data_IF_178922670083
#
_entry.id   IF_178922670083
#
_cell.length_a   1.000
_cell.length_b   1.000
_cell.length_c   1.000
_cell.angle_alpha   90.00
_cell.angle_beta   90.00
_cell.angle_gamma   90.00
#
_symmetry.space_group_name_H-M   'P 1'
#
loop_
_entity.id
_entity.type
_entity.pdbx_description
1 polymer ?
#
# COMPACT_ATOMS: atom_id res chain seq x y z
N UNK A 1 -16.71 -7.53 -45.78
CA UNK A 1 -18.38 -8.24 -45.98
C UNK A 1 -19.03 -7.50 -47.29
N UNK A 2 -18.49 -6.87 -48.24
CA UNK A 2 -18.72 -6.46 -49.56
C UNK A 2 -17.06 -7.08 -50.58
N UNK A 3 -16.06 -7.80 -49.48
CA UNK A 3 -15.10 -7.78 -49.97
C UNK A 3 -14.65 -8.78 -51.29
N UNK A 4 -15.69 -9.72 -51.33
CA UNK A 4 -15.70 -10.49 -52.81
C UNK A 4 -16.87 -9.81 -54.00
N UNK A 5 -17.11 -8.55 -53.76
CA UNK A 5 -17.70 -7.51 -54.63
C UNK A 5 -19.35 -8.00 -55.06
N UNK A 6 -19.57 -9.04 -53.93
CA UNK A 6 -21.16 -9.22 -53.20
C UNK A 6 -21.84 -8.39 -52.48
N UNK A 7 -23.49 -8.05 -53.63
CA UNK A 7 -24.44 -7.38 -52.41
C UNK A 7 -25.52 -8.16 -51.59
N UNK A 8 -24.49 -8.36 -50.55
CA UNK A 8 -25.93 -9.33 -50.02
C UNK A 8 -26.98 -9.10 -48.95
N UNK A 9 -27.76 -7.81 -49.36
CA UNK A 9 -28.83 -7.27 -48.28
C UNK A 9 -29.62 -8.25 -47.89
N UNK A 10 -30.19 -9.05 -48.49
CA UNK A 10 -31.49 -9.78 -48.26
C UNK A 10 -30.51 -10.78 -46.99
N UNK A 11 -29.28 -10.91 -47.12
CA UNK A 11 -29.13 -12.39 -46.48
C UNK A 11 -28.83 -11.83 -44.91
N UNK A 12 -28.69 -10.19 -44.38
CA UNK A 12 -28.51 -10.47 -43.20
C UNK A 12 -29.63 -9.24 -42.82
N UNK A 13 -29.93 -9.63 -41.08
CA UNK A 13 -31.35 -9.28 -40.47
C UNK A 13 -30.48 -8.70 -38.94
N UNK A 14 -30.57 -7.76 -39.10
CA UNK A 14 -29.72 -7.40 -37.55
C UNK A 14 -30.67 -7.44 -36.33
N UNK A 15 -30.89 -7.29 -35.35
CA UNK A 15 -31.14 -7.45 -33.69
C UNK A 15 -31.29 -5.63 -33.15
N UNK A 16 -32.47 -5.39 -32.84
CA UNK A 16 -32.50 -4.09 -31.87
C UNK A 16 -32.16 -4.34 -30.62
N UNK A 17 -31.33 -3.23 -30.03
CA UNK A 17 -30.92 -3.31 -29.08
C UNK A 17 -32.02 -2.61 -27.92
N UNK A 18 -32.78 -1.84 -28.41
CA UNK A 18 -34.07 -1.24 -27.56
C UNK A 18 -34.45 -1.82 -26.93
N UNK A 19 -35.11 -2.00 -25.95
CA UNK A 19 -35.96 -2.86 -24.99
C UNK A 19 -35.60 -4.23 -24.62
N UNK A 20 -34.07 -4.58 -25.03
CA UNK A 20 -34.05 -6.11 -24.74
C UNK A 20 -32.94 -5.82 -23.24
N UNK A 21 -32.96 -7.23 -22.98
CA UNK A 21 -32.23 -7.35 -21.47
C UNK A 21 -30.40 -7.41 -21.68
N UNK A 22 -29.86 -7.10 -21.50
CA UNK A 22 -28.32 -7.33 -21.33
C UNK A 22 -28.25 -7.65 -19.89
N UNK A 23 -27.64 -8.63 -19.28
CA UNK A 23 -26.79 -9.41 -18.20
C UNK A 23 -25.44 -9.06 -18.14
N UNK A 24 -24.73 -8.78 -17.17
CA UNK A 24 -23.50 -8.39 -16.98
C UNK A 24 -23.15 -9.17 -16.22
N UNK A 25 -22.57 -10.06 -16.64
CA UNK A 25 -21.78 -11.03 -15.53
C UNK A 25 -20.79 -10.84 -14.64
N UNK A 26 -20.60 -10.34 -13.81
CA UNK A 26 -18.76 -9.35 -12.98
C UNK A 26 -19.56 -8.15 -13.11
N UNK A 27 -19.55 -7.79 -12.02
CA UNK A 27 -19.71 -5.65 -11.51
C UNK A 27 -19.20 -5.13 -11.15
N UNK A 28 -17.41 -5.23 -11.53
CA UNK A 28 -16.30 -4.78 -11.51
C UNK A 28 -16.23 -3.18 -12.03
N UNK A 29 -15.53 -2.76 -11.81
CA UNK A 29 -15.32 -1.40 -13.21
C UNK A 29 -15.57 -1.35 -14.46
N UNK A 30 -15.31 -2.51 -15.08
CA UNK A 30 -15.66 -2.58 -16.66
C UNK A 30 -17.11 -3.06 -16.67
N UNK A 31 -17.28 -3.82 -15.97
CA UNK A 31 -19.01 -4.30 -16.03
C UNK A 31 -20.10 -3.16 -15.71
N UNK A 32 -19.65 -2.61 -14.47
CA UNK A 32 -20.42 -0.82 -14.29
C UNK A 32 -20.20 -0.07 -16.03
N UNK A 33 -19.11 -0.02 -16.33
CA UNK A 33 -18.80 0.82 -17.20
C UNK A 33 -20.05 0.59 -18.80
N UNK A 34 -20.04 -0.51 -19.06
CA UNK A 34 -20.98 -1.83 -19.77
C UNK A 34 -22.00 -1.11 -19.67
N UNK A 35 -22.25 -1.67 -18.44
CA UNK A 35 -24.08 -1.44 -18.05
C UNK A 35 -24.54 -0.27 -18.14
N UNK A 36 -23.99 0.69 -17.36
CA UNK A 36 -23.91 2.70 -18.26
C UNK A 36 -24.14 2.82 -19.39
N UNK A 37 -23.62 2.09 -20.54
CA UNK A 37 -23.64 2.71 -21.87
C UNK A 37 -24.53 1.62 -22.36
N UNK A 38 -25.03 0.61 -21.80
CA UNK A 38 -25.89 -0.12 -22.82
C UNK A 38 -26.84 0.63 -22.29
N UNK A 39 -27.65 1.41 -20.87
CA UNK A 39 -28.87 1.59 -20.59
C UNK A 39 -28.98 3.05 -21.75
N UNK A 40 -27.35 3.97 -22.31
CA UNK A 40 -27.82 4.85 -22.65
C UNK A 40 -28.05 4.38 -24.10
N UNK A 41 -27.87 2.87 -24.40
CA UNK A 41 -28.54 2.29 -25.47
C UNK A 41 -30.08 1.83 -25.93
N UNK A 42 -30.41 2.18 -24.48
CA UNK A 42 -32.09 1.95 -24.42
C UNK A 42 -32.45 0.20 -23.98
N UNK A 43 -31.62 -0.16 -23.26
CA UNK A 43 -31.32 -1.56 -22.67
C UNK A 43 -31.67 -1.58 -21.05
N UNK A 44 -32.68 -2.71 -21.41
CA UNK A 44 -32.55 -3.29 -19.42
C UNK A 44 -31.41 -3.75 -19.42
N UNK A 45 -31.08 -3.32 -17.84
CA UNK A 45 -29.54 -3.58 -17.53
C UNK A 45 -29.70 -4.70 -16.26
N UNK A 46 -29.39 -5.90 -16.15
CA UNK A 46 -29.10 -6.36 -15.02
C UNK A 46 -28.01 -7.32 -15.02
N UNK A 47 -27.27 -7.64 -13.45
CA UNK A 47 -26.13 -7.88 -13.26
C UNK A 47 -25.97 -9.03 -12.24
N UNK A 48 -25.30 -10.08 -12.43
CA UNK A 48 -24.55 -11.08 -11.27
C UNK A 48 -23.28 -10.89 -10.84
N UNK A 49 -22.93 -10.40 -9.94
CA UNK A 49 -21.94 -10.67 -9.15
C UNK A 49 -22.34 -10.49 -7.61
N UNK A 50 -21.71 -11.94 -7.15
CA UNK A 50 -21.65 -12.02 -5.63
C UNK A 50 -21.57 -10.82 -4.29
N UNK A 51 -20.38 -10.32 -5.28
CA UNK A 51 -19.24 -9.40 -4.15
C UNK A 51 -20.10 -7.92 -4.70
N UNK A 52 -20.39 -7.88 -5.66
CA UNK A 52 -20.91 -6.19 -5.48
C UNK A 52 -22.13 -5.58 -4.39
N UNK A 53 -21.81 -4.43 -4.47
CA UNK A 53 -22.96 -3.94 -3.37
C UNK A 53 -23.96 -3.28 -4.08
N UNK A 54 -25.06 -3.48 -3.74
CA UNK A 54 -26.52 -3.46 -4.34
C UNK A 54 -27.02 -1.85 -4.24
N UNK A 55 -26.27 -1.07 -3.34
CA UNK A 55 -26.49 0.33 -3.57
C UNK A 55 -25.90 1.00 -5.20
N UNK A 56 -24.31 0.54 -4.93
CA UNK A 56 -23.87 0.85 -6.28
C UNK A 56 -24.62 0.53 -7.48
N UNK A 57 -25.03 -0.58 -7.75
CA UNK A 57 -25.56 -0.93 -9.00
C UNK A 57 -27.20 -0.27 -8.92
N UNK A 58 -27.73 -0.13 -8.17
CA UNK A 58 -28.73 0.67 -7.77
C UNK A 58 -28.88 2.30 -8.25
N UNK A 59 -27.65 2.66 -8.00
CA UNK A 59 -27.43 4.60 -8.06
C UNK A 59 -27.36 4.35 -9.82
N UNK A 60 -27.05 3.73 -10.80
CA UNK A 60 -27.24 3.60 -11.97
C UNK A 60 -28.21 3.06 -12.68
N UNK A 61 -28.99 2.27 -11.42
CA UNK A 61 -30.68 1.87 -11.79
C UNK A 61 -30.13 0.29 -12.63
N UNK A 62 -29.15 -0.49 -11.85
CA UNK A 62 -28.87 -2.02 -12.65
C UNK A 62 -29.78 -2.38 -11.35
N UNK A 63 -30.44 -3.86 -11.48
CA UNK A 63 -30.67 -4.27 -10.55
C UNK A 63 -29.75 -5.72 -10.34
N UNK A 64 -29.37 -6.34 -9.85
CA UNK A 64 -28.19 -7.07 -8.95
C UNK A 64 -29.29 -8.38 -8.87
N UNK A 65 -29.01 -9.80 -9.87
CA UNK A 65 -29.65 -10.95 -9.92
C UNK A 65 -29.27 -11.86 -9.37
N UNK A 66 -30.04 -13.37 -9.03
CA UNK A 66 -29.02 -14.85 -9.00
C UNK A 66 -28.14 -14.46 -10.29
N UNK A 67 -27.49 -15.58 -10.66
CA UNK A 67 -27.02 -16.23 -11.70
C UNK A 67 -27.77 -17.17 -12.90
N UNK A 68 -29.08 -17.76 -12.41
CA UNK A 68 -29.69 -18.68 -12.88
C UNK A 68 -30.69 -17.39 -13.50
N UNK A 69 -31.23 -16.88 -12.49
CA UNK A 69 -32.17 -15.21 -13.26
C UNK A 69 -31.14 -14.40 -14.26
N UNK A 70 -30.52 -14.56 -14.13
CA UNK A 70 -29.34 -13.62 -15.58
C UNK A 70 -29.39 -14.23 -16.54
N UNK A 71 -29.04 -15.58 -16.59
CA UNK A 71 -29.00 -16.39 -17.95
C UNK A 71 -30.52 -16.54 -18.56
N UNK A 72 -31.41 -16.94 -17.87
CA UNK A 72 -32.65 -17.51 -18.39
C UNK A 72 -33.04 -16.00 -18.80
N UNK A 73 -33.31 -14.99 -18.38
CA UNK A 73 -33.81 -13.38 -18.76
C UNK A 73 -33.71 -12.81 -19.94
N UNK A 74 -31.77 -12.90 -19.94
CA UNK A 74 -30.88 -12.03 -21.36
C UNK A 74 -31.19 -12.76 -22.60
N UNK A 75 -31.22 -11.60 -23.40
CA UNK A 75 -30.85 -11.49 -24.40
C UNK A 75 -30.16 -11.05 -24.99
N UNK A 76 -28.87 -10.65 -23.88
CA UNK A 76 -27.86 -10.11 -24.20
C UNK A 76 -26.69 -10.65 -22.65
N UNK A 77 -25.81 -11.53 -23.35
CA UNK A 77 -24.77 -12.09 -22.10
C UNK A 77 -23.21 -11.20 -22.34
N UNK A 78 -22.81 -10.28 -21.36
CA UNK A 78 -21.69 -9.63 -21.48
C UNK A 78 -20.41 -10.32 -20.37
N UNK A 79 -19.38 -10.49 -20.24
CA UNK A 79 -19.05 -11.50 -19.30
C UNK A 79 -17.61 -10.35 -19.11
N UNK A 80 -17.23 -10.18 -17.62
CA UNK A 80 -16.62 -9.23 -16.96
C UNK A 80 -15.94 -9.80 -15.89
N UNK A 81 -16.07 -11.05 -15.42
CA UNK A 81 -15.83 -11.60 -14.30
C UNK A 81 -13.86 -11.96 -14.73
N UNK A 82 -13.57 -12.31 -13.44
CA UNK A 82 -12.01 -13.00 -13.51
C UNK A 82 -11.87 -14.45 -13.51
N UNK A 83 -11.18 -14.83 -14.10
CA UNK A 83 -11.22 -16.51 -14.47
C UNK A 83 -10.58 -16.56 -12.58
N UNK A 84 -11.48 -17.85 -11.92
CA UNK A 84 -10.86 -18.28 -10.63
C UNK A 84 -11.53 -19.50 -10.77
N UNK A 85 -11.12 -20.48 -9.93
CA UNK A 85 -11.87 -21.90 -9.58
C UNK A 85 -13.56 -21.85 -9.91
N UNK A 86 -14.21 -21.05 -9.36
CA UNK A 86 -15.65 -20.90 -9.54
C UNK A 86 -16.32 -20.03 -10.76
N UNK A 87 -15.17 -19.37 -11.28
CA UNK A 87 -15.91 -19.15 -12.90
C UNK A 87 -15.35 -19.86 -13.95
N UNK A 88 -14.43 -20.22 -14.00
CA UNK A 88 -13.49 -21.73 -14.71
C UNK A 88 -14.90 -22.57 -15.33
N UNK A 89 -15.48 -22.45 -16.07
CA UNK A 89 -16.37 -22.84 -17.46
C UNK A 89 -17.83 -22.80 -16.89
N UNK A 90 -17.91 -21.61 -16.19
CA UNK A 90 -19.38 -21.31 -15.70
C UNK A 90 -20.78 -21.44 -16.69
N UNK A 91 -20.07 -20.91 -18.09
CA UNK A 91 -21.17 -21.18 -19.25
C UNK A 91 -20.67 -22.14 -20.01
N UNK A 92 -21.18 -23.37 -19.65
CA UNK A 92 -21.49 -24.66 -20.18
C UNK A 92 -22.51 -25.30 -20.84
N UNK A 93 -23.30 -26.05 -21.13
CA UNK A 93 -24.00 -27.26 -21.70
C UNK A 93 -25.03 -27.10 -20.69
N UNK A 94 -25.22 -26.90 -19.26
CA UNK A 94 -25.93 -27.11 -18.34
C UNK A 94 -26.45 -25.82 -18.72
N UNK A 95 -25.61 -24.87 -18.39
CA UNK A 95 -25.94 -23.10 -18.60
C UNK A 95 -26.36 -22.70 -19.50
N UNK A 96 -26.08 -23.20 -20.72
CA UNK A 96 -27.14 -22.96 -22.53
C UNK A 96 -28.01 -23.44 -22.40
N UNK A 97 -28.31 -24.54 -21.80
CA UNK A 97 -29.68 -25.31 -21.48
C UNK A 97 -30.81 -24.01 -21.24
N UNK A 98 -30.35 -23.58 -20.09
CA UNK A 98 -31.26 -22.58 -19.27
C UNK A 98 -31.59 -21.54 -20.03
N UNK A 99 -30.43 -20.75 -21.33
CA UNK A 99 -30.37 -19.38 -21.75
C UNK A 99 -31.99 -19.47 -22.42
N UNK A 100 -31.90 -18.41 -22.89
CA UNK A 100 -33.19 -17.73 -23.70
C UNK A 100 -32.64 -18.13 -24.99
N UNK A 101 -33.23 -19.30 -25.98
CA UNK A 101 -32.90 -19.42 -27.60
C UNK A 101 -32.65 -18.15 -28.43
N UNK A 102 -31.38 -17.99 -29.07
CA UNK A 102 -31.01 -16.80 -29.71
C UNK A 102 -30.34 -15.91 -28.54
N UNK A 103 -30.11 -16.29 -27.49
CA UNK A 103 -28.80 -15.31 -27.20
C UNK A 103 -28.08 -14.98 -27.72
N UNK A 104 -27.34 -13.54 -26.80
CA UNK A 104 -25.95 -13.27 -27.90
C UNK A 104 -25.12 -12.87 -26.63
N UNK A 105 -23.79 -13.37 -26.89
CA UNK A 105 -22.89 -13.62 -26.35
C UNK A 105 -21.13 -12.68 -26.02
N UNK A 106 -20.91 -12.10 -24.60
CA UNK A 106 -20.01 -11.34 -25.49
C UNK A 106 -18.88 -11.76 -24.29
N UNK A 107 -17.72 -12.19 -24.89
CA UNK A 107 -16.47 -12.43 -23.64
C UNK A 107 -15.33 -11.54 -24.33
N UNK A 108 -15.07 -10.44 -23.10
CA UNK A 108 -13.84 -9.49 -23.76
C UNK A 108 -13.20 -9.49 -22.08
N UNK A 109 -13.26 -10.64 -21.02
CA UNK A 109 -12.79 -10.75 -19.93
C UNK A 109 -11.54 -11.63 -19.58
N UNK A 110 -11.90 -13.17 -19.68
CA UNK A 110 -10.93 -14.03 -19.50
C UNK A 110 -11.22 -15.28 -20.63
N UNK A 111 -10.47 -16.10 -21.51
CA UNK A 111 -10.75 -17.03 -21.80
C UNK A 111 -11.08 -18.42 -20.53
N UNK A 112 -11.46 -19.32 -20.90
CA UNK A 112 -12.06 -20.44 -19.57
C UNK A 112 -13.31 -20.00 -19.22
N UNK A 113 -13.64 -18.88 -18.87
CA UNK A 113 -15.17 -18.66 -18.57
C UNK A 113 -16.07 -19.72 -19.29
N UNK A 114 -15.77 -19.29 -20.46
CA UNK A 114 -16.64 -20.51 -21.21
C UNK A 114 -16.13 -21.52 -21.76
N UNK A 115 -16.44 -22.49 -21.40
CA UNK A 115 -16.43 -23.87 -22.27
C UNK A 115 -16.48 -23.54 -23.97
N UNK A 116 -15.25 -23.68 -24.60
CA UNK A 116 -15.58 -23.12 -25.82
C UNK A 116 -16.13 -24.14 -26.96
N UNK A 117 -16.31 -25.79 -25.93
CA UNK A 117 -16.58 -26.77 -27.10
C UNK A 117 -18.15 -26.83 -26.79
N UNK A 118 -18.78 -26.47 -25.67
CA UNK A 118 -19.87 -26.13 -25.15
C UNK A 118 -20.51 -25.30 -25.83
N UNK A 119 -20.06 -24.12 -26.15
CA UNK A 119 -20.31 -23.02 -26.68
C UNK A 119 -20.32 -23.08 -28.18
N UNK A 120 -19.70 -23.65 -29.17
CA UNK A 120 -19.92 -24.65 -30.41
C UNK A 120 -20.92 -25.56 -30.53
N UNK A 121 -21.25 -26.08 -29.51
CA UNK A 121 -22.37 -26.94 -29.70
C UNK A 121 -23.58 -26.40 -29.66
N UNK A 122 -23.76 -25.30 -28.79
CA UNK A 122 -24.85 -24.07 -28.41
C UNK A 122 -25.21 -23.36 -29.42
N UNK A 123 -24.40 -22.67 -30.25
CA UNK A 123 -24.16 -22.32 -31.48
C UNK A 123 -24.49 -22.88 -32.22
N UNK A 124 -24.72 -24.05 -32.48
CA UNK A 124 -25.04 -25.13 -33.81
C UNK A 124 -25.96 -25.43 -33.28
N UNK A 125 -26.62 -25.71 -32.15
CA UNK A 125 -27.85 -26.08 -31.98
C UNK A 125 -29.11 -24.79 -31.83
N UNK A 126 -28.44 -23.29 -32.06
CA UNK A 126 -29.24 -22.27 -32.01
C UNK A 126 -29.59 -21.55 -31.07
N UNK A 127 -29.19 -22.05 -29.90
CA UNK A 127 -29.28 -21.60 -28.37
C UNK A 127 -28.56 -20.39 -28.86
N UNK A 128 -27.94 -20.09 -28.79
CA UNK A 128 -26.55 -18.68 -28.94
C UNK A 128 -26.87 -18.38 -30.49
N UNK A 129 -27.21 -17.35 -30.70
CA UNK A 129 -27.41 -16.92 -32.25
C UNK A 129 -26.15 -16.54 -32.69
N UNK A 130 -25.25 -15.58 -31.55
CA UNK A 130 -24.22 -15.47 -31.98
C UNK A 130 -23.15 -15.11 -30.84
N UNK A 131 -21.58 -14.96 -30.97
CA UNK A 131 -21.09 -14.74 -30.02
C UNK A 131 -19.94 -13.82 -30.38
N UNK A 132 -19.00 -12.68 -29.58
CA UNK A 132 -18.02 -12.11 -29.96
C UNK A 132 -17.22 -12.31 -28.59
N UNK A 133 -15.99 -12.92 -29.24
CA UNK A 133 -15.12 -13.12 -28.32
C UNK A 133 -13.62 -12.55 -28.62
N UNK A 134 -12.99 -12.14 -27.05
CA UNK A 134 -11.71 -10.89 -27.74
C UNK A 134 -10.45 -11.76 -26.80
N UNK A 135 -10.84 -12.74 -26.32
CA UNK A 135 -9.80 -13.51 -25.46
C UNK A 135 -10.34 -15.48 -25.51
N UNK A 136 -9.43 -16.37 -25.04
CA UNK A 136 -9.26 -17.73 -25.64
C UNK A 136 -8.96 -18.46 -24.36
N UNK A 137 -9.14 -19.59 -24.03
CA UNK A 137 -8.65 -20.35 -22.70
C UNK A 137 -7.01 -20.64 -23.08
N UNK A 138 -6.75 -20.64 -24.47
CA UNK A 138 -4.95 -20.71 -25.19
C UNK A 138 -5.12 -19.14 -26.32
N UNK A 139 -3.90 -18.81 -25.90
CA UNK A 139 -3.32 -17.97 -26.87
C UNK A 139 -2.23 -17.97 -27.17
N UNK A 140 -1.78 -17.76 -28.52
CA UNK A 140 -2.80 -17.56 -29.51
C UNK A 140 -3.96 -18.80 -29.60
N UNK A 141 -5.41 -18.65 -30.54
CA UNK A 141 -5.91 -20.01 -30.33
C UNK A 141 -5.08 -20.72 -31.72
N UNK A 142 -5.61 -22.30 -31.60
CA UNK A 142 -5.19 -23.10 -32.21
C UNK A 142 -5.92 -22.18 -34.03
N UNK A 143 -5.22 -23.43 -35.05
CA UNK A 143 -5.67 -22.65 -36.21
C UNK A 143 -6.80 -23.14 -36.76
N UNK A 144 -7.34 -24.40 -36.47
CA UNK A 144 -7.94 -25.01 -36.39
C UNK A 144 -9.05 -25.10 -35.26
N UNK A 145 -9.03 -23.94 -34.74
CA UNK A 145 -10.06 -23.54 -33.43
C UNK A 145 -11.53 -23.13 -34.15
N UNK A 146 -12.51 -24.27 -33.91
CA UNK A 146 -14.11 -24.54 -33.89
C UNK A 146 -14.42 -22.51 -34.10
N UNK A 147 -14.16 -22.61 -32.84
CA UNK A 147 -14.91 -20.89 -32.39
C UNK A 147 -14.27 -19.73 -33.67
N UNK A 148 -12.79 -19.64 -33.83
CA UNK A 148 -12.46 -18.84 -34.95
C UNK A 148 -13.33 -19.06 -36.12
N UNK A 149 -12.95 -20.46 -36.75
CA UNK A 149 -13.82 -20.23 -37.95
C UNK A 149 -15.25 -20.13 -38.07
N UNK A 150 -15.74 -20.29 -37.01
CA UNK A 150 -17.29 -20.61 -36.87
C UNK A 150 -18.17 -19.09 -37.53
N UNK A 151 -19.10 -19.02 -38.52
CA UNK A 151 -19.84 -17.86 -39.31
C UNK A 151 -20.34 -17.00 -38.61
N UNK A 152 -20.80 -17.52 -37.06
CA UNK A 152 -21.19 -16.50 -36.25
C UNK A 152 -20.49 -15.98 -34.85
N UNK A 153 -19.41 -16.13 -34.77
CA UNK A 153 -18.01 -16.03 -34.26
C UNK A 153 -17.65 -14.82 -34.50
N UNK A 154 -17.72 -13.26 -33.99
CA UNK A 154 -16.82 -12.30 -34.14
C UNK A 154 -15.72 -12.47 -33.18
N UNK A 155 -14.30 -12.70 -33.71
CA UNK A 155 -12.99 -13.03 -32.85
C UNK A 155 -12.29 -11.20 -33.06
N UNK A 156 -11.73 -11.54 -31.91
CA UNK A 156 -10.61 -10.24 -31.96
C UNK A 156 -9.66 -10.65 -31.08
N UNK A 157 -7.90 -10.14 -31.64
CA UNK A 157 -6.94 -10.82 -30.60
C UNK A 157 -6.47 -10.11 -29.63
N UNK A 158 -7.44 -10.35 -28.73
CA UNK A 158 -7.46 -9.36 -27.18
C UNK A 158 -6.60 -8.15 -27.39
N UNK A 159 -7.89 -7.67 -27.71
CA UNK A 159 -7.82 -6.19 -28.52
C UNK A 159 -8.02 -5.08 -27.36
N UNK A 160 -8.80 -5.67 -26.33
CA UNK A 160 -9.65 -4.71 -25.09
C UNK A 160 -8.94 -3.33 -24.07
N UNK A 161 -7.31 -3.93 -24.70
CA UNK A 161 -6.59 -2.40 -23.90
C UNK A 161 -5.76 -1.93 -24.97
N UNK A 162 -5.89 -2.60 -26.48
CA UNK A 162 -4.97 -1.74 -27.02
C UNK A 162 -5.73 -0.74 -27.87
N UNK A 163 -5.86 0.35 -27.54
CA UNK A 163 -6.15 1.83 -27.61
C UNK A 163 -5.22 2.29 -27.41
N UNK A 164 -4.92 3.97 -28.04
CA UNK A 164 -3.88 4.67 -27.83
C UNK A 164 -4.43 5.52 -26.43
N UNK A 165 -5.53 5.73 -26.11
CA UNK A 165 -5.66 6.39 -24.66
C UNK A 165 -5.60 5.48 -23.38
N UNK A 166 -6.07 4.05 -23.63
CA UNK A 166 -5.30 3.15 -22.86
C UNK A 166 -3.80 2.74 -22.37
N UNK A 167 -3.56 2.84 -23.95
CA UNK A 167 -1.97 2.59 -23.25
C UNK A 167 -1.56 3.83 -22.59
N UNK A 168 -1.73 4.67 -23.30
CA UNK A 168 -0.96 6.85 -22.49
C UNK A 168 -1.37 6.31 -20.84
N UNK A 169 -2.60 6.55 -20.54
CA UNK A 169 -3.13 5.45 -18.97
C UNK A 169 -2.16 5.24 -18.19
N UNK A 170 -2.03 3.72 -18.71
CA UNK A 170 -1.21 2.83 -18.17
C UNK A 170 0.24 3.38 -18.21
N UNK A 171 0.77 4.00 -19.14
CA UNK A 171 2.37 4.19 -19.21
C UNK A 171 2.19 6.02 -18.04
N UNK A 172 1.46 6.46 -17.67
CA UNK A 172 1.09 7.27 -16.82
C UNK A 172 1.41 6.42 -15.56
N UNK A 173 0.29 6.09 -14.99
CA UNK A 173 0.23 5.21 -13.92
C UNK A 173 1.16 4.57 -13.49
N UNK A 174 1.70 3.78 -14.14
CA UNK A 174 2.69 3.10 -13.80
C UNK A 174 4.51 4.16 -13.99
N UNK A 175 4.34 5.07 -14.49
CA UNK A 175 5.82 6.20 -14.10
C UNK A 175 5.35 7.06 -12.93
N UNK A 176 4.39 7.09 -12.48
CA UNK A 176 3.63 8.03 -11.10
C UNK A 176 4.12 6.89 -10.08
N UNK A 177 3.46 5.78 -10.40
CA UNK A 177 4.04 4.49 -9.03
C UNK A 177 5.24 4.28 -9.06
N UNK A 178 6.77 4.40 -10.24
CA UNK A 178 7.94 3.84 -10.42
C UNK A 178 8.72 5.65 -9.22
N UNK A 179 7.94 6.56 -9.96
CA UNK A 179 8.48 7.60 -9.33
C UNK A 179 8.27 7.85 -7.59
N UNK A 180 6.56 7.30 -7.32
CA UNK A 180 6.35 7.10 -5.73
C UNK A 180 7.34 6.16 -5.02
N UNK A 181 7.42 5.08 -5.45
CA UNK A 181 8.39 4.20 -5.26
C UNK A 181 9.57 4.01 -4.96
N UNK A 182 10.67 5.27 -6.16
CA UNK A 182 11.89 5.51 -5.76
C UNK A 182 12.13 6.50 -4.79
N UNK A 183 10.88 7.45 -3.98
CA UNK A 183 10.50 8.52 -3.37
C UNK A 183 10.14 7.69 -2.11
N UNK A 184 9.92 6.37 -1.82
CA UNK A 184 10.09 5.73 -0.99
C UNK A 184 8.52 5.97 -0.59
N UNK A 185 7.39 6.39 -1.20
CA UNK A 185 6.32 5.95 -1.28
C UNK A 185 5.62 4.63 -1.51
N UNK A 186 4.14 4.52 -0.52
CA UNK A 186 3.58 3.18 -1.03
C UNK A 186 2.95 3.12 -2.52
N UNK A 187 3.40 2.77 -3.57
CA UNK A 187 2.51 2.47 -4.50
C UNK A 187 1.29 1.68 -4.40
N UNK A 188 0.28 2.12 -4.31
CA UNK A 188 -1.15 1.27 -4.34
C UNK A 188 -1.33 0.28 -5.45
N UNK A 189 -0.35 0.34 -6.32
CA UNK A 189 -0.72 -0.93 -7.64
C UNK A 189 0.82 -1.64 -7.27
N UNK A 190 1.58 -2.16 -6.26
CA UNK A 190 2.44 -2.70 -5.59
C UNK A 190 1.81 -4.31 -5.72
N UNK A 191 2.19 -5.43 -6.41
CA UNK A 191 1.86 -6.53 -6.80
C UNK A 191 2.49 -7.50 -5.70
N UNK A 192 3.79 -7.33 -5.21
CA UNK A 192 4.42 -8.16 -4.19
C UNK A 192 4.44 -7.56 -3.00
N UNK A 193 3.70 -6.15 -2.42
CA UNK A 193 3.94 -5.39 -1.20
C UNK A 193 2.46 -5.69 -0.57
N UNK A 194 2.34 -5.40 0.75
CA UNK A 194 0.90 -5.50 1.40
C UNK A 194 0.52 -4.56 0.66
N UNK A 195 -0.84 -4.77 0.49
CA UNK A 195 -1.45 -3.81 -0.18
C UNK A 195 -2.13 -3.07 1.28
N UNK A 196 -1.97 -1.85 1.63
CA UNK A 196 -2.73 -1.49 3.01
C UNK A 196 -3.87 -0.31 2.43
N UNK A 197 -4.95 -0.38 3.36
CA UNK A 197 -5.80 0.16 3.02
C UNK A 197 -5.61 2.17 2.82
N UNK A 198 -6.19 2.86 2.26
CA UNK A 198 -5.68 3.89 2.26
C UNK A 198 -6.42 5.04 3.69
N UNK A 199 -7.13 4.71 4.14
CA UNK A 199 -7.72 4.51 5.72
C UNK A 199 -6.70 3.78 7.00
N UNK A 200 -6.25 2.58 6.51
CA UNK A 200 -5.12 2.31 7.53
C UNK A 200 -3.85 3.50 7.34
N UNK A 201 -3.39 3.56 6.05
CA UNK A 201 -2.51 4.68 5.81
C UNK A 201 -2.27 5.83 6.45
N UNK A 202 -3.98 6.79 6.23
CA UNK A 202 -4.08 7.73 7.19
C UNK A 202 -3.76 7.84 8.51
N UNK A 203 -4.51 6.68 9.34
CA UNK A 203 -4.22 6.38 10.66
C UNK A 203 -2.45 6.00 10.97
N UNK A 204 -1.90 5.32 10.06
CA UNK A 204 -0.39 5.10 10.48
C UNK A 204 0.20 5.72 10.02
N UNK A 205 0.25 7.19 9.26
CA UNK A 205 1.12 8.19 8.88
C UNK A 205 1.75 8.40 10.07
N UNK A 206 1.17 8.83 11.58
CA UNK A 206 1.83 9.77 12.28
C UNK A 206 3.02 8.28 13.05
N UNK A 207 2.58 7.13 12.88
CA UNK A 207 3.66 6.35 13.51
C UNK A 207 5.03 5.78 12.67
N UNK A 208 4.32 6.04 11.33
CA UNK A 208 5.43 5.71 9.96
C UNK A 208 6.42 6.62 10.21
N UNK A 209 6.09 7.61 10.09
CA UNK A 209 7.34 9.06 10.43
C UNK A 209 7.70 8.72 11.65
N UNK A 210 7.28 8.42 13.04
CA UNK A 210 8.01 8.24 13.98
C UNK A 210 9.09 6.69 14.24
N UNK A 211 8.61 6.02 13.36
CA UNK A 211 9.19 4.56 12.80
C UNK A 211 10.37 5.15 12.35
N UNK A 212 10.35 5.48 11.08
CA UNK A 212 11.55 5.83 10.81
C UNK A 212 12.40 7.46 11.60
N UNK A 213 11.92 7.81 11.87
CA UNK A 213 12.90 9.56 13.06
C UNK A 213 13.69 8.40 14.08
N UNK A 214 12.87 7.15 14.68
CA UNK A 214 13.41 6.54 15.78
C UNK A 214 14.43 5.54 15.33
N UNK A 215 14.38 4.80 13.90
CA UNK A 215 15.37 4.27 13.19
C UNK A 215 16.24 4.90 13.13
N UNK A 216 16.65 6.41 12.39
CA UNK A 216 17.48 7.36 12.49
C UNK A 216 18.06 8.02 13.49
N UNK A 217 17.63 8.16 14.43
CA UNK A 217 17.89 8.70 15.80
C UNK A 217 18.58 7.12 16.49
N UNK A 218 18.50 6.34 16.45
CA UNK A 218 19.23 4.77 17.14
C UNK A 218 20.50 5.12 16.05
N UNK A 219 20.34 5.18 14.76
CA UNK A 219 21.62 4.84 14.30
C UNK A 219 22.77 5.39 14.34
N UNK A 220 22.30 6.55 14.57
CA UNK A 220 23.27 8.13 14.94
C UNK A 220 24.10 7.86 16.04
N UNK A 221 23.37 7.37 16.99
CA UNK A 221 23.60 6.89 18.95
C UNK A 221 24.92 6.12 18.73
N UNK A 222 24.75 5.39 17.71
CA UNK A 222 26.22 4.24 17.65
C UNK A 222 27.19 4.40 17.53
N UNK A 223 28.33 4.32 18.07
CA UNK A 223 29.92 4.35 17.73
C UNK A 223 30.59 3.09 17.55
N UNK A 224 31.67 2.93 16.95
CA UNK A 224 32.36 2.22 16.85
C UNK A 224 32.70 1.59 14.93
N UNK A 225 33.29 0.82 14.88
CA UNK A 225 33.76 -0.17 13.53
C UNK A 225 33.19 -1.52 13.25
N UNK A 226 32.37 -1.14 14.73
CA UNK A 226 31.55 -3.46 14.77
C UNK A 226 29.89 -3.49 13.65
N UNK A 227 30.08 -2.62 13.31
CA UNK A 227 28.52 -1.97 12.49
C UNK A 227 27.55 -2.80 13.45
N UNK A 228 25.83 -2.02 12.83
CA UNK A 228 25.06 -2.79 13.18
C UNK A 228 24.49 -3.88 13.01
N UNK A 229 24.30 -5.22 14.24
CA UNK A 229 24.32 -6.36 13.61
C UNK A 229 22.33 -6.94 14.23
N UNK A 230 22.61 -6.78 15.37
CA UNK A 230 21.12 -6.74 15.92
C UNK A 230 20.07 -5.40 16.22
N UNK A 231 19.23 -5.40 16.38
CA UNK A 231 17.93 -4.34 16.21
C UNK A 231 17.18 -5.40 16.51
N UNK A 232 15.99 -5.05 18.05
CA UNK A 232 15.23 -5.20 18.24
C UNK A 232 14.07 -4.30 18.58
N UNK A 233 13.07 -4.44 18.00
CA UNK A 233 11.42 -3.78 17.52
C UNK A 233 10.49 -4.03 18.81
N UNK A 234 10.09 -3.08 19.43
CA UNK A 234 9.16 -3.38 20.49
C UNK A 234 7.88 -2.75 20.21
N UNK A 235 6.59 -2.80 19.77
CA UNK A 235 5.69 -2.41 19.33
C UNK A 235 4.69 -2.46 20.88
N UNK A 236 4.52 -1.07 21.45
CA UNK A 236 2.85 -1.35 22.55
C UNK A 236 1.54 -1.01 22.08
N UNK A 237 1.21 -2.16 21.66
CA UNK A 237 -0.39 -1.50 21.40
C UNK A 237 -1.78 -1.91 22.22
N UNK A 238 -2.38 -1.94 22.00
CA UNK A 238 -3.77 -2.25 22.77
C UNK A 238 -4.84 -3.47 21.82
N UNK A 239 -4.41 -3.01 20.61
CA UNK A 239 -4.73 -3.61 18.93
C UNK A 239 -4.29 -5.25 19.16
N UNK A 240 -5.73 -6.02 19.17
CA UNK A 240 -5.14 -7.44 18.44
C UNK A 240 -3.93 -7.39 17.49
N UNK A 241 -3.42 -8.85 17.54
CA UNK A 241 -2.36 -9.19 16.61
C UNK A 241 -2.82 -9.06 15.06
N UNK A 242 -3.61 -9.40 14.53
CA UNK A 242 -4.57 -9.52 13.48
C UNK A 242 -4.94 -8.37 12.99
N UNK A 243 -4.64 -7.10 13.91
CA UNK A 243 -5.75 -6.02 13.93
C UNK A 243 -4.51 -4.68 13.77
N UNK A 244 -3.14 -4.77 13.67
CA UNK A 244 -2.12 -4.18 13.44
C UNK A 244 -0.48 -4.83 12.35
N UNK A 245 -0.77 -4.05 11.25
CA UNK A 245 0.01 -4.82 10.65
C UNK A 245 1.61 -3.89 10.57
N UNK A 246 2.43 -4.50 11.32
CA UNK A 246 3.77 -3.88 11.62
C UNK A 246 4.95 -3.90 10.00
N UNK A 247 4.69 -5.03 9.42
CA UNK A 247 5.33 -4.45 8.47
C UNK A 247 5.86 -3.34 7.55
N UNK A 248 5.18 -2.43 7.76
CA UNK A 248 5.19 -1.03 7.55
C UNK A 248 6.11 -0.45 8.22
N UNK A 249 5.50 -0.91 9.36
CA UNK A 249 7.00 0.41 10.30
C UNK A 249 8.05 -0.16 10.39
N UNK A 250 7.95 -1.59 10.13
CA UNK A 250 9.43 -2.41 10.15
C UNK A 250 10.73 -1.78 9.09
N UNK A 251 9.46 -2.10 7.97
CA UNK A 251 9.98 -1.61 6.62
C UNK A 251 10.83 -0.13 6.85
N UNK A 252 10.14 1.04 7.80
CA UNK A 252 10.71 2.52 7.84
C UNK A 252 11.59 2.67 8.77
N UNK A 253 11.58 1.74 10.06
CA UNK A 253 12.35 1.20 10.98
C UNK A 253 14.00 1.14 10.35
N UNK A 254 13.90 0.12 9.24
CA UNK A 254 14.61 -0.27 8.45
C UNK A 254 15.26 0.64 7.69
N UNK A 255 14.47 1.66 7.04
CA UNK A 255 14.63 3.13 6.37
C UNK A 255 15.86 3.97 7.15
N UNK A 256 15.15 4.37 8.10
CA UNK A 256 16.11 5.46 9.34
C UNK A 256 17.21 4.35 9.66
N UNK A 257 17.44 3.20 9.76
CA UNK A 257 18.99 2.61 10.21
C UNK A 257 19.60 2.58 8.73
N UNK A 258 19.40 3.02 8.01
CA UNK A 258 20.43 2.50 6.77
C UNK A 258 20.84 3.94 6.08
N UNK A 259 19.38 4.36 5.73
CA UNK A 259 20.12 6.19 5.26
C UNK A 259 20.79 6.58 5.37
N UNK A 260 20.95 6.62 6.29
CA UNK A 260 21.93 7.33 7.17
C UNK A 260 23.54 7.45 6.81
N UNK A 261 23.32 5.56 6.65
CA UNK A 261 24.94 5.06 6.71
C UNK A 261 25.14 4.78 5.09
N UNK A 262 24.13 4.95 4.26
CA UNK A 262 24.09 4.39 2.99
C UNK A 262 24.09 5.22 1.81
N UNK A 263 23.77 5.28 0.58
CA UNK A 263 23.72 5.70 -0.66
C UNK A 263 22.30 4.63 -0.79
N UNK A 264 21.54 3.65 -0.80
CA UNK A 264 20.70 2.33 -1.05
C UNK A 264 19.49 3.22 -0.55
N UNK A 265 18.47 3.36 -1.30
CA UNK A 265 16.85 3.97 -1.01
C UNK A 265 16.12 2.66 -0.77
N UNK A 266 15.98 2.91 0.49
CA UNK A 266 14.79 1.59 1.41
C UNK A 266 13.21 1.86 1.57
N UNK A 267 12.68 1.28 0.55
CA UNK A 267 11.40 1.47 0.73
C UNK A 267 10.54 -0.39 1.18
N UNK A 268 9.11 -0.71 1.55
CA UNK A 268 8.33 -1.59 1.95
C UNK A 268 8.84 -2.88 1.32
N UNK A 269 8.88 -2.75 -0.35
CA UNK A 269 9.73 -3.71 -0.85
C UNK A 269 10.86 -4.55 -0.57
N UNK A 270 11.80 -3.54 -0.58
CA UNK A 270 13.46 -3.85 -0.20
C UNK A 270 13.61 -3.61 0.98
N UNK A 271 13.06 -3.32 1.97
CA UNK A 271 13.73 -2.99 3.12
C UNK A 271 14.38 -4.30 4.15
N UNK A 272 13.48 -5.70 4.08
CA UNK A 272 14.01 -7.02 4.71
C UNK A 272 15.23 -7.46 3.88
N UNK A 273 14.95 -7.85 2.39
CA UNK A 273 16.10 -7.87 1.75
C UNK A 273 17.36 -6.58 1.71
N UNK A 274 17.38 -5.46 2.23
CA UNK A 274 18.58 -4.51 2.43
C UNK A 274 18.85 -4.41 3.73
N UNK A 275 18.41 -5.20 4.72
CA UNK A 275 18.63 -5.31 6.04
C UNK A 275 19.63 -6.89 5.77
N UNK A 276 18.74 -7.70 5.22
CA UNK A 276 19.79 -8.55 5.62
C UNK A 276 20.97 -8.85 4.58
N UNK A 277 21.08 -8.25 3.30
CA UNK A 277 22.37 -8.07 2.76
C UNK A 277 23.34 -6.88 3.19
N UNK A 278 22.96 -6.49 4.10
CA UNK A 278 24.29 -5.89 5.43
C UNK A 278 24.25 -6.50 6.71
N UNK A 279 23.60 -7.52 6.76
CA UNK A 279 24.01 -8.59 7.92
C UNK A 279 23.44 -8.03 9.37
N UNK A 280 21.93 -7.37 8.70
CA UNK A 280 21.40 -6.55 10.08
C UNK A 280 20.11 -7.64 10.68
N UNK A 281 20.08 -7.88 11.55
CA UNK A 281 18.89 -8.79 12.50
C UNK A 281 17.93 -7.74 12.84
N UNK A 282 16.69 -7.79 12.48
CA UNK A 282 15.62 -7.12 12.79
C UNK A 282 14.87 -8.13 13.93
N UNK A 283 14.54 -8.20 14.91
CA UNK A 283 13.65 -9.12 15.28
C UNK A 283 12.57 -8.35 16.05
N UNK A 284 11.35 -8.09 15.83
CA UNK A 284 9.78 -7.19 16.30
C UNK A 284 9.80 -8.44 17.46
N UNK A 285 8.85 -7.71 19.07
CA UNK A 285 7.92 -8.38 19.60
C UNK A 285 7.00 -6.88 19.55
N UNK A 286 5.54 -7.78 19.90
CA UNK A 286 4.07 -6.96 20.28
C UNK A 286 4.41 -7.39 21.79
N UNK A 287 3.86 -6.51 22.55
CA UNK A 287 3.33 -5.80 24.03
C UNK A 287 1.90 -5.36 23.97
N UNK A 288 1.22 -6.14 24.49
CA UNK A 288 -0.06 -6.37 24.17
C UNK A 288 -0.42 -5.31 25.66
N UNK A 289 -0.64 -4.22 25.54
CA UNK A 289 -1.05 -3.42 26.80
C UNK A 289 -2.62 -3.26 27.27
N UNK A 290 -3.31 -2.79 28.08
CA UNK A 290 -4.30 -2.57 28.21
C UNK A 290 -4.83 -1.40 28.25
N UNK A 291 -5.75 -0.86 27.40
CA UNK A 291 -6.17 0.50 27.08
C UNK A 291 -7.22 0.69 25.60
N UNK A 292 -7.50 1.96 25.16
CA UNK A 292 -8.48 2.12 24.02
C UNK A 292 -7.64 1.52 22.45
N UNK A 293 -8.79 0.91 21.97
CA UNK A 293 -8.04 -0.01 20.44
C UNK A 293 -7.94 1.57 19.53
N UNK A 294 -8.74 3.09 19.90
CA UNK A 294 -8.34 3.49 19.08
C UNK A 294 -7.60 4.29 17.97
N UNK A 295 -6.33 4.23 19.18
CA UNK A 295 -4.87 4.30 18.94
C UNK A 295 -4.39 3.04 18.47
N UNK A 296 -3.69 3.25 17.37
CA UNK A 296 -3.14 1.78 16.58
C UNK A 296 -1.48 1.62 17.36
N UNK A 297 -0.83 2.56 18.23
CA UNK A 297 0.43 2.02 18.76
C UNK A 297 0.10 3.37 19.87
N UNK A 298 0.63 2.47 21.25
CA UNK A 298 1.20 3.47 22.48
C UNK A 298 2.07 3.70 22.59
N UNK A 299 3.23 3.40 21.91
CA UNK A 299 5.04 3.41 21.55
C UNK A 299 5.37 2.46 20.90
N UNK A 300 6.77 2.81 20.25
CA UNK A 300 7.61 2.23 19.66
C UNK A 300 8.82 2.65 20.18
N UNK A 301 9.42 0.99 20.59
CA UNK A 301 10.80 1.05 21.20
C UNK A 301 12.19 0.40 20.20
N UNK A 302 13.25 1.13 19.78
CA UNK A 302 14.52 0.41 19.12
C UNK A 302 15.70 -0.03 20.07
N UNK A 303 15.67 -0.85 20.30
CA UNK A 303 16.59 -1.51 20.65
C UNK A 303 18.06 -1.87 19.97
N UNK A 304 19.45 -1.71 20.29
CA UNK A 304 20.80 -1.93 19.26
C UNK A 304 21.39 -2.38 19.70
N UNK A 305 21.79 -4.19 19.86
CA UNK A 305 23.37 -4.34 21.09
C UNK A 305 24.14 -4.72 20.59
N UNK A 306 25.57 -5.03 21.34
CA UNK A 306 26.60 -5.33 21.05
C UNK A 306 27.24 -4.07 20.24
N UNK A 307 26.76 -2.82 20.33
CA UNK A 307 27.09 -1.55 20.00
C UNK A 307 27.66 -0.45 20.54
N UNK A 308 29.21 0.27 20.30
CA UNK A 308 29.64 1.53 21.36
C UNK A 308 28.23 2.69 21.12
N UNK A 309 28.39 3.57 21.85
CA UNK A 309 27.71 4.73 21.79
C UNK A 309 28.17 5.85 21.61
N UNK A 310 27.95 7.05 20.85
CA UNK A 310 28.56 8.32 21.01
C UNK A 310 28.08 9.04 22.55
N UNK A 311 26.64 8.39 22.57
CA UNK A 311 26.23 9.02 23.61
C UNK A 311 26.03 8.28 25.11
N UNK A 312 26.91 7.50 26.03
CA UNK A 312 26.54 6.36 27.03
C UNK A 312 25.14 6.40 27.70
N UNK A 313 24.91 8.27 28.03
CA UNK A 313 23.64 7.57 28.56
C UNK A 313 22.36 7.02 27.73
N UNK A 314 22.53 7.14 26.70
CA UNK A 314 21.60 5.98 25.90
C UNK A 314 21.48 4.41 25.65
N UNK A 315 22.44 4.24 26.67
CA UNK A 315 22.83 2.46 26.43
C UNK A 315 22.04 2.39 28.08
N UNK A 316 21.09 1.31 28.14
CA UNK A 316 20.04 0.51 29.07
C UNK A 316 21.16 -0.06 29.86
N UNK A 317 20.32 -0.37 30.99
CA UNK A 317 20.75 -1.24 31.97
C UNK A 317 21.41 -2.30 31.39
N UNK A 318 20.86 -2.70 30.19
CA UNK A 318 20.91 -4.29 29.72
C UNK A 318 22.19 -4.24 28.87
N UNK A 319 22.83 -3.12 28.66
CA UNK A 319 24.26 -3.06 27.64
C UNK A 319 23.78 -2.70 26.52
N UNK A 320 22.38 -2.12 26.04
CA UNK A 320 21.93 -1.82 24.55
C UNK A 320 21.73 -0.26 24.12
N UNK A 321 21.72 0.15 23.04
CA UNK A 321 21.17 1.37 23.01
C UNK A 321 19.76 1.60 22.63
N UNK A 322 19.00 2.24 23.87
CA UNK A 322 17.26 1.75 23.71
C UNK A 322 16.93 3.49 23.14
N UNK A 323 16.19 3.68 22.53
CA UNK A 323 15.36 4.64 22.36
C UNK A 323 13.48 4.35 22.47
N UNK A 324 12.85 4.84 22.65
CA UNK A 324 11.35 5.18 22.87
C UNK A 324 10.50 6.17 22.16
N UNK A 325 10.12 6.08 21.77
CA UNK A 325 8.68 7.14 21.37
C UNK A 325 7.34 7.01 20.87
N UNK A 326 6.30 8.02 21.09
CA UNK A 326 4.91 7.96 20.59
C UNK A 326 4.54 9.29 20.22
N UNK A 327 2.90 9.26 19.38
CA UNK A 327 2.88 10.12 18.44
C UNK A 327 1.64 10.75 19.76
N UNK A 328 1.60 11.85 19.61
CA UNK A 328 1.19 12.77 20.82
C UNK A 328 0.21 13.48 19.73
N UNK A 329 -1.32 13.81 19.42
CA UNK A 329 -1.85 14.73 18.45
C UNK A 329 -1.12 14.63 16.95
N UNK A 330 -0.48 13.60 16.44
CA UNK A 330 -0.39 13.23 15.49
C UNK A 330 0.90 13.88 15.04
N UNK A 331 1.88 14.06 16.32
CA UNK A 331 3.21 14.46 16.26
C UNK A 331 4.26 13.56 17.20
N UNK A 332 5.26 12.81 16.32
CA UNK A 332 5.94 11.67 16.91
C UNK A 332 7.17 12.46 17.96
N UNK A 333 7.06 12.26 19.27
CA UNK A 333 8.05 12.59 20.15
C UNK A 333 8.78 11.12 20.34
N UNK A 334 9.97 11.96 20.85
CA UNK A 334 10.97 11.01 22.00
C UNK A 334 10.81 10.95 23.07
N UNK A 335 10.02 9.75 23.75
CA UNK A 335 9.83 9.77 25.45
C UNK A 335 11.14 9.07 25.84
N UNK A 336 11.84 8.49 25.56
CA UNK A 336 13.01 7.78 26.08
C UNK A 336 14.28 7.69 25.13
N UNK A 337 15.44 7.85 26.32
CA UNK A 337 16.64 7.81 25.73
C UNK A 337 17.63 6.79 26.95
N UNK A 338 17.70 5.50 26.61
CA UNK A 338 18.36 4.89 27.99
C UNK A 338 17.36 5.01 28.50
N UNK A 339 18.12 5.13 30.13
CA UNK A 339 16.97 5.24 31.43
C UNK A 339 16.60 6.29 31.59
N UNK A 340 16.54 7.69 30.68
CA UNK A 340 15.61 8.86 31.07
C UNK A 340 14.76 8.92 29.98
N UNK A 341 13.56 9.59 30.64
CA UNK A 341 12.51 9.41 30.40
C UNK A 341 12.53 11.24 30.00
N UNK A 342 12.08 11.57 28.21
CA UNK A 342 12.34 12.85 27.52
C UNK A 342 11.08 13.38 27.24
N UNK A 343 10.54 14.26 26.70
CA UNK A 343 9.82 14.36 26.02
C UNK A 343 10.38 15.79 24.82
N UNK A 344 10.41 15.20 23.74
CA UNK A 344 10.77 16.04 22.35
C UNK A 344 10.20 15.56 21.31
N UNK A 345 9.67 17.06 20.69
CA UNK A 345 9.12 16.57 19.36
C UNK A 345 10.26 16.13 18.43
N UNK A 346 10.22 15.06 17.36
CA UNK A 346 10.72 14.63 16.40
C UNK A 346 10.73 15.62 15.12
N UNK A 347 10.95 16.53 15.12
CA UNK A 347 10.95 17.75 14.43
C UNK A 347 12.07 18.34 13.88
N UNK A 348 12.58 18.78 12.95
CA UNK A 348 13.92 19.25 12.62
C UNK A 348 15.11 18.22 13.20
N UNK A 349 16.33 18.75 14.27
CA UNK A 349 17.29 18.21 14.08
C UNK A 349 17.16 18.22 15.98
N UNK A 350 17.94 17.20 16.50
CA UNK A 350 18.01 17.28 18.37
C UNK A 350 19.20 17.16 18.69
N UNK A 351 19.52 17.82 19.57
CA UNK A 351 20.63 18.01 20.89
C UNK A 351 20.36 17.42 22.00
N UNK A 352 21.21 16.11 22.21
CA UNK A 352 21.42 15.61 23.82
C UNK A 352 22.45 15.80 24.26
N UNK A 353 22.08 16.06 25.41
CA UNK A 353 23.36 16.46 26.27
C UNK A 353 23.21 15.86 27.62
N UNK A 354 23.79 15.17 28.44
CA UNK A 354 24.11 15.33 29.63
C UNK A 354 24.87 15.74 30.45
N UNK A 355 24.41 16.15 31.48
CA UNK A 355 24.78 16.84 32.53
C UNK A 355 24.50 16.83 33.71
N UNK A 356 25.00 17.78 35.18
CA UNK A 356 24.47 17.68 36.61
C UNK A 356 23.91 18.36 35.89
N UNK A 357 22.77 18.45 37.19
CA UNK A 357 21.32 19.62 37.03
C UNK A 357 21.61 20.75 38.33
N UNK A 358 22.22 21.59 37.71
CA UNK A 358 22.31 22.84 38.18
C UNK A 358 22.08 24.23 37.67
N UNK A 359 21.44 25.38 38.40
CA UNK A 359 20.78 26.60 37.88
C UNK A 359 21.78 27.33 36.71
N UNK A 360 20.72 27.68 35.55
CA UNK A 360 21.67 28.47 34.77
C UNK A 360 21.78 27.96 33.30
N UNK A 361 22.27 26.59 33.34
CA UNK A 361 22.32 25.66 32.52
C UNK A 361 21.93 25.66 31.23
N UNK A 362 20.49 25.84 31.22
CA UNK A 362 19.25 25.56 30.33
C UNK A 362 19.59 26.82 29.69
N UNK A 363 19.47 28.14 30.63
CA UNK A 363 19.61 29.58 29.56
C UNK A 363 21.17 29.00 28.95
N UNK A 364 22.19 28.92 29.49
CA UNK A 364 23.35 28.93 28.92
C UNK A 364 23.47 28.07 27.82
N UNK A 365 22.73 26.86 27.41
CA UNK A 365 23.02 26.58 26.05
C UNK A 365 21.56 27.40 25.25
N UNK A 366 20.32 28.17 25.79
CA UNK A 366 19.77 28.22 24.58
C UNK A 366 20.32 29.54 24.40
N UNK A 367 21.34 30.64 25.09
CA UNK A 367 21.83 31.88 24.65
C UNK A 367 22.92 31.21 23.34
N UNK A 368 23.40 30.14 23.45
CA UNK A 368 24.38 29.82 22.61
C UNK A 368 23.43 29.37 21.09
N UNK A 369 22.65 28.90 21.24
CA UNK A 369 21.70 28.77 20.24
C UNK A 369 21.15 29.48 19.63
N UNK A 370 20.38 30.62 20.38
CA UNK A 370 20.34 32.07 20.16
C UNK A 370 21.18 33.29 19.31
N UNK A 371 22.34 32.90 20.03
CA UNK A 371 23.55 34.13 19.67
C UNK A 371 24.10 33.88 17.99
N UNK A 372 23.19 32.60 17.51
CA UNK A 372 23.68 31.98 16.13
C UNK A 372 22.08 31.83 15.15
N UNK A 373 21.03 32.51 15.89
CA UNK A 373 19.59 32.76 15.22
C UNK A 373 19.02 31.37 15.12
N UNK A 374 19.58 29.97 15.69
CA UNK A 374 18.60 28.86 16.34
C UNK A 374 17.67 28.56 16.92
N UNK A 375 16.53 28.69 16.10
CA UNK A 375 15.05 28.45 16.99
C UNK A 375 14.97 27.15 17.87
N UNK A 376 14.57 26.98 19.01
CA UNK A 376 14.62 25.85 19.64
C UNK A 376 12.92 25.68 20.02
N UNK A 377 12.64 24.74 19.05
CA UNK A 377 11.30 24.09 18.59
C UNK A 377 10.76 23.28 20.15
N UNK A 378 11.83 22.74 21.05
CA UNK A 378 10.87 21.80 22.40
C UNK A 378 12.15 21.39 22.70
N UNK A 379 11.81 21.48 24.37
CA UNK A 379 13.15 21.38 25.36
C UNK A 379 12.26 20.68 26.48
N UNK A 380 13.40 19.50 26.36
CA UNK A 380 13.17 18.93 28.21
C UNK A 380 14.57 18.23 28.75
N UNK A 381 13.86 18.07 29.99
CA UNK A 381 15.43 17.50 30.84
C UNK A 381 14.52 15.97 31.97
N UNK A 382 14.91 15.35 31.20
CA UNK A 382 14.93 13.96 32.36
C UNK A 382 15.65 13.82 32.77
N UNK A 383 15.50 13.61 34.31
CA UNK A 383 16.08 13.84 35.97
C UNK A 383 15.86 12.51 36.28
N UNK A 384 17.32 11.97 36.62
CA UNK A 384 16.98 10.58 37.70
C UNK A 384 16.50 10.81 39.02
N UNK A 385 16.93 12.16 39.62
CA UNK A 385 17.16 13.11 40.98
C UNK A 385 17.53 14.34 40.89
N UNK A 386 16.50 15.19 41.95
CA UNK A 386 16.88 16.21 42.04
C UNK A 386 18.78 16.67 42.19
N UNK A 387 19.17 17.91 41.63
CA UNK A 387 20.96 17.77 41.75
C UNK A 387 21.96 16.42 41.11
N UNK A 388 21.09 15.67 40.39
CA UNK A 388 22.03 14.22 39.89
C UNK A 388 21.50 14.69 38.44
N UNK A 389 22.38 13.15 37.55
CA UNK A 389 22.57 13.34 36.26
C UNK A 389 21.28 13.58 35.82
N UNK A 390 20.95 14.46 34.80
CA UNK A 390 20.17 14.65 33.86
C UNK A 390 20.44 14.72 32.20
N UNK A 391 19.70 14.10 31.56
CA UNK A 391 19.34 14.25 29.99
C UNK A 391 18.34 15.64 29.43
N UNK A 392 19.07 16.44 29.11
CA UNK A 392 18.25 17.62 28.27
C UNK A 392 18.33 17.56 27.02
N UNK A 393 17.29 17.49 26.19
CA UNK A 393 17.11 17.15 24.60
C UNK A 393 16.52 18.38 24.51
N UNK A 394 16.84 18.46 23.17
CA UNK A 394 16.29 19.89 22.66
C UNK A 394 16.38 19.85 21.08
N UNK A 395 14.84 19.92 20.84
CA UNK A 395 14.62 20.16 19.09
C UNK A 395 14.85 21.67 19.04
N UNK A 396 15.69 21.20 17.65
CA UNK A 396 16.08 22.58 16.85
C UNK A 396 15.11 22.64 15.43
N UNK A 397 14.94 23.90 15.24
CA UNK A 397 14.48 24.07 13.44
C UNK A 397 15.55 23.97 12.61
N UNK A 398 16.44 24.30 12.77
CA UNK A 398 17.51 24.93 11.96
C UNK A 398 19.36 24.42 12.29
N UNK A 399 19.58 23.24 11.63
CA UNK A 399 20.80 22.81 11.61
C UNK A 399 21.83 23.97 12.90
N UNK A 400 22.49 23.53 13.73
CA UNK A 400 23.40 25.04 14.26
C UNK A 400 24.90 24.15 13.72
N UNK A 401 25.44 26.04 13.80
CA UNK A 401 26.76 25.53 12.76
C UNK A 401 27.66 24.65 13.73
N UNK A 402 29.11 24.52 13.38
CA UNK A 402 30.22 23.29 13.97
C UNK A 402 30.39 24.26 15.33
N UNK A 403 30.60 25.90 15.01
CA UNK A 403 30.67 26.27 16.34
C UNK A 403 29.97 26.50 17.46
N UNK A 404 28.35 26.57 16.90
CA UNK A 404 27.76 26.53 18.20
C UNK A 404 27.98 24.88 18.67
N UNK A 405 27.61 23.91 18.26
CA UNK A 405 27.80 22.54 18.87
C UNK A 405 28.98 22.43 20.00
N UNK A 406 29.89 23.04 19.11
CA UNK A 406 31.53 22.74 19.64
C UNK A 406 31.52 23.91 21.28
N UNK A 407 31.07 25.20 21.29
CA UNK A 407 30.71 25.92 22.38
C UNK A 407 29.62 25.17 23.39
N UNK A 408 28.61 24.46 22.89
CA UNK A 408 27.81 23.79 23.47
C UNK A 408 28.75 22.80 24.59
N UNK A 409 29.67 21.68 23.84
CA UNK A 409 30.26 20.80 24.56
C UNK A 409 31.24 21.00 25.18
N UNK A 410 31.67 22.58 25.14
CA UNK A 410 32.56 23.11 26.01
C UNK A 410 32.41 23.49 27.46
N UNK A 411 30.56 23.25 27.62
CA UNK A 411 30.05 24.00 28.78
C UNK A 411 30.71 22.94 29.97
N UNK A 412 30.93 23.44 30.91
CA UNK A 412 31.23 22.49 32.02
C UNK A 412 30.61 21.40 32.71
N UNK A 413 29.27 21.71 32.72
CA UNK A 413 28.62 21.02 33.37
C UNK A 413 27.70 19.81 32.00
N UNK A 414 28.41 19.62 30.82
CA UNK A 414 28.15 18.81 30.02
C UNK A 414 28.77 17.96 29.88
N UNK A 415 28.55 16.46 30.35
CA UNK A 415 29.21 15.35 30.85
C UNK A 415 29.59 14.33 28.91
N UNK A 416 28.38 14.62 28.25
CA UNK A 416 28.19 14.22 27.29
C UNK A 416 27.16 14.91 26.43
N UNK A 417 27.56 14.83 25.23
CA UNK A 417 26.88 15.75 24.06
C UNK A 417 26.68 14.82 22.13
N UNK A 418 25.17 14.91 21.74
CA UNK A 418 25.58 14.75 20.39
C UNK A 418 24.72 15.00 19.69
N UNK A 419 24.94 15.44 18.76
CA UNK A 419 23.88 16.30 17.16
C UNK A 419 23.60 15.09 16.42
N UNK A 420 22.16 15.30 16.67
CA UNK A 420 21.34 14.40 15.79
C UNK A 420 20.30 15.04 14.56
N UNK A 421 20.68 14.50 13.35
CA UNK A 421 19.80 15.09 12.44
C UNK A 421 18.72 13.64 11.82
N UNK A 422 17.35 14.17 12.05
CA UNK A 422 16.23 13.16 12.34
C UNK A 422 15.71 13.01 10.43
#
# INVERSE_FOLDING_TARGET
FCDAGKWQRNKYVGVSLVGKTLAVLGFGKVGSEVARRAKGLGMHVIAHDPYASADRARAIGVELVNFEEAISTADFISLHMPLTAATNKMLNDETFAKMKKGVRIVNVARGGVIDEEALVRALDAGIVAQAALDVFTEEPPKQDSKLVQHERVTVTPHLGASTIEAQEGVAIEIAEAVVGALKGELAATAVNAPMVPAEVLTELKPYVELAEKLGRLAVQLVAGVSGVKNVKVSYASSRAPDDLDTRLLRAMITKGLIEPISSVYVNLVNADYTAKQRGLRITEERIVIDGSSECPLESIQVQIANVESKFASAISESGEIKVEGQVKDGIPHLTKVGSFEVDVSLEGSIILCRQVDQPGLIGKVGSILGQENVNVSFMSVGRIAPRKQAVMAIGVDDQPSKGSLQKIGEVPAIEEFVFLKL
#
